data_IF_666132085942
#
_entry.id   IF_666132085942
#
_cell.length_a   1.000
_cell.length_b   1.000
_cell.length_c   1.000
_cell.angle_alpha   90.00
_cell.angle_beta   90.00
_cell.angle_gamma   90.00
#
_symmetry.space_group_name_H-M   'P 1'
#
loop_
_entity.id
_entity.type
_entity.pdbx_description
1 polymer ?
#
# COMPACT_ATOMS: atom_id res chain seq x y z
N UNK A 1 -7.43 21.56 -2.80
CA UNK A 1 -6.83 20.15 -3.53
C UNK A 1 -7.93 18.82 -3.52
N UNK A 2 -7.74 17.56 -3.88
CA UNK A 2 -8.79 16.60 -3.48
C UNK A 2 -8.30 16.02 -1.80
N UNK A 3 -7.07 16.46 -1.57
CA UNK A 3 -6.53 15.96 -0.11
C UNK A 3 -7.86 17.11 0.61
N UNK A 4 -7.74 18.57 -0.03
CA UNK A 4 -8.53 19.52 1.20
C UNK A 4 -9.96 18.97 0.90
N UNK A 5 -10.20 18.50 -0.33
CA UNK A 5 -11.93 17.38 -0.18
C UNK A 5 -11.96 16.60 1.02
N UNK A 6 -11.05 15.70 1.13
CA UNK A 6 -11.67 14.52 2.14
C UNK A 6 -10.71 15.24 3.54
N UNK A 7 -9.80 16.15 3.48
CA UNK A 7 -9.76 16.50 4.55
C UNK A 7 -9.74 18.11 4.91
N UNK A 8 -11.22 18.35 5.53
CA UNK A 8 -11.91 19.46 5.48
C UNK A 8 -11.49 20.55 6.91
N UNK A 9 -11.19 19.58 7.72
CA UNK A 9 -10.74 20.15 8.73
C UNK A 9 -8.92 20.48 9.09
N UNK A 10 -7.78 20.11 7.71
CA UNK A 10 -6.83 20.10 7.59
C UNK A 10 -6.51 20.68 6.55
N UNK A 11 -7.14 21.97 5.73
CA UNK A 11 -6.72 22.77 4.74
C UNK A 11 -5.58 22.96 4.73
N UNK A 12 -4.89 22.28 3.73
CA UNK A 12 -3.19 22.78 3.08
C UNK A 12 -3.27 23.92 2.20
N UNK A 13 -2.15 24.50 1.75
CA UNK A 13 -2.03 25.69 1.01
C UNK A 13 -1.59 24.91 -0.22
N UNK A 14 -0.81 25.28 -1.69
CA UNK A 14 -0.74 24.86 -2.10
C UNK A 14 1.29 24.23 -1.77
N UNK A 15 1.93 25.14 -1.00
CA UNK A 15 3.27 25.29 -0.37
C UNK A 15 3.25 23.99 0.81
N UNK A 16 1.95 23.99 1.49
CA UNK A 16 2.25 22.89 2.77
C UNK A 16 1.85 21.81 1.72
N UNK A 17 1.18 21.72 0.66
CA UNK A 17 0.77 20.24 0.21
C UNK A 17 2.19 19.95 -0.39
N UNK A 18 2.71 20.64 -0.88
CA UNK A 18 3.60 20.58 -1.26
C UNK A 18 5.18 19.69 -0.38
N UNK A 19 5.30 20.22 0.72
CA UNK A 19 5.85 19.86 1.70
C UNK A 19 5.60 18.44 2.20
N UNK A 20 4.15 18.28 2.58
CA UNK A 20 3.63 17.31 2.42
C UNK A 20 3.87 16.09 1.33
N UNK A 21 3.52 16.54 -0.21
CA UNK A 21 3.99 15.42 -0.76
C UNK A 21 5.08 15.33 -1.31
N UNK A 22 6.34 15.99 -0.88
CA UNK A 22 7.62 15.80 -0.91
C UNK A 22 8.28 15.19 0.55
N UNK A 23 7.89 14.90 1.55
CA UNK A 23 7.91 13.96 2.80
C UNK A 23 7.65 12.62 2.34
N UNK A 24 6.07 12.54 1.95
CA UNK A 24 5.98 11.33 1.39
C UNK A 24 6.32 10.66 0.55
N UNK A 25 7.05 11.13 -0.97
CA UNK A 25 7.50 10.84 -1.87
C UNK A 25 8.76 10.58 -1.23
N UNK A 26 9.56 11.19 -0.52
CA UNK A 26 10.80 10.86 -0.17
C UNK A 26 10.83 9.33 0.62
N UNK A 27 9.69 9.74 1.70
CA UNK A 27 9.49 8.14 2.73
C UNK A 27 9.36 6.71 1.41
N UNK A 28 9.12 6.67 0.30
CA UNK A 28 8.83 5.82 -0.61
C UNK A 28 9.75 5.96 -1.55
N UNK A 29 11.41 5.92 -1.30
CA UNK A 29 12.31 6.46 -2.04
C UNK A 29 12.28 7.09 -3.80
N UNK A 30 10.79 7.76 -3.74
CA UNK A 30 10.92 8.12 -5.30
C UNK A 30 11.66 10.10 -5.24
N UNK A 31 12.00 9.80 -6.32
CA UNK A 31 13.72 11.16 -6.30
C UNK A 31 12.73 12.50 -6.58
N UNK A 32 13.14 13.24 -6.42
CA UNK A 32 12.37 15.09 -6.45
C UNK A 32 12.07 15.35 -8.04
N UNK A 33 12.80 14.14 -8.93
CA UNK A 33 12.14 14.16 -10.52
C UNK A 33 10.98 13.69 -10.30
N UNK A 34 10.56 13.01 -9.83
CA UNK A 34 9.27 11.91 -9.79
C UNK A 34 8.38 13.14 -10.05
N UNK A 35 8.39 14.25 -8.86
CA UNK A 35 7.14 15.18 -8.52
C UNK A 35 7.15 16.37 -10.13
N UNK A 36 8.07 16.16 -10.82
CA UNK A 36 8.45 16.83 -11.91
C UNK A 36 7.71 16.06 -13.66
N UNK A 37 7.94 14.96 -13.67
CA UNK A 37 7.28 14.24 -14.55
C UNK A 37 6.02 13.74 -14.36
N UNK A 38 5.26 14.01 -15.74
CA UNK A 38 3.70 13.61 -16.23
C UNK A 38 3.59 12.82 -15.29
N UNK A 39 2.54 12.62 -14.59
CA UNK A 39 1.84 10.88 -14.21
C UNK A 39 2.14 9.57 -15.44
N UNK A 40 2.69 8.60 -14.75
CA UNK A 40 3.22 7.71 -15.32
C UNK A 40 3.98 7.98 -16.61
N UNK A 41 4.63 8.59 -17.17
CA UNK A 41 5.41 8.89 -17.99
C UNK A 41 6.43 8.64 -17.69
N UNK A 42 7.21 6.97 -18.43
CA UNK A 42 8.96 6.84 -18.06
C UNK A 42 9.05 6.30 -16.81
N UNK A 43 7.78 5.50 -16.33
CA UNK A 43 7.78 4.97 -15.06
C UNK A 43 8.05 3.54 -14.91
N UNK A 44 9.30 2.91 -14.33
CA UNK A 44 9.23 1.64 -14.05
C UNK A 44 7.99 1.23 -13.34
N UNK A 45 8.01 0.18 -13.43
CA UNK A 45 7.04 -1.05 -13.18
C UNK A 45 6.56 -0.61 -11.11
N UNK A 46 8.02 -0.67 -10.50
CA UNK A 46 8.28 -0.73 -9.50
C UNK A 46 7.95 1.54 -8.65
N UNK A 47 7.99 2.28 -9.72
CA UNK A 47 8.04 3.69 -9.63
C UNK A 47 6.29 3.71 -9.40
N UNK A 48 5.60 3.17 -10.40
CA UNK A 48 4.64 3.29 -10.26
C UNK A 48 3.48 2.35 -9.21
N UNK A 49 3.66 1.12 -8.94
CA UNK A 49 3.29 0.89 -7.76
C UNK A 49 4.01 1.67 -6.64
N UNK A 50 5.04 2.63 -6.29
CA UNK A 50 4.91 3.72 -5.15
C UNK A 50 3.82 4.46 -5.58
N UNK A 51 4.12 4.70 -6.60
CA UNK A 51 3.04 5.97 -7.15
C UNK A 51 1.28 5.62 -6.20
N UNK A 52 1.08 4.10 -6.40
CA UNK A 52 -0.02 3.75 -5.81
C UNK A 52 -0.33 4.34 -4.42
N UNK A 53 0.97 4.14 -3.68
CA UNK A 53 1.11 3.81 -2.02
C UNK A 53 1.25 5.26 -1.62
N UNK A 54 1.97 5.84 -1.88
CA UNK A 54 1.92 8.10 -2.41
C UNK A 54 0.44 8.03 -2.51
N UNK A 55 -0.12 7.99 -3.22
CA UNK A 55 -1.54 8.53 -3.43
C UNK A 55 -2.13 7.89 -1.60
N UNK A 56 -2.18 6.85 -1.66
CA UNK A 56 -2.93 6.33 0.08
C UNK A 56 -2.16 6.83 0.96
N UNK A 57 -1.01 7.14 0.78
CA UNK A 57 -0.17 8.18 2.47
C UNK A 57 -0.89 9.21 2.52
N UNK A 58 -1.31 9.95 1.27
CA UNK A 58 -1.35 11.24 1.15
C UNK A 58 -2.70 11.76 0.99
N UNK A 59 -3.62 10.89 0.52
CA UNK A 59 -5.65 10.73 0.86
C UNK A 59 -5.83 10.15 2.33
N UNK A 60 -5.19 9.56 2.86
CA UNK A 60 -5.62 9.15 3.99
C UNK A 60 -7.14 8.27 3.98
N UNK A 61 -7.38 7.71 3.33
CA UNK A 61 -8.71 6.73 2.93
C UNK A 61 -8.89 5.84 4.20
N UNK A 62 -10.30 5.80 4.40
CA UNK A 62 -10.93 4.94 5.34
C UNK A 62 -10.87 3.49 5.19
N UNK A 63 -10.62 3.23 3.71
CA UNK A 63 -10.49 1.58 3.26
C UNK A 63 -9.84 2.01 1.90
N UNK A 64 -8.39 1.03 1.84
CA UNK A 64 -7.90 0.55 0.84
C UNK A 64 -7.88 -0.17 0.84
N UNK A 65 -7.97 -0.95 -0.79
CA UNK A 65 -7.87 -2.07 -1.43
C UNK A 65 -6.29 -2.01 -2.39
N UNK A 66 -5.33 -2.59 -2.08
CA UNK A 66 -4.18 -2.85 -2.51
C UNK A 66 -4.16 -4.30 -3.26
N UNK A 67 -4.50 -4.47 -4.80
CA UNK A 67 -3.93 -5.72 -5.83
C UNK A 67 -2.74 -5.82 -6.29
N UNK A 68 -2.21 -6.94 -5.33
CA UNK A 68 -0.87 -7.06 -5.81
C UNK A 68 -0.16 -6.08 -6.46
N UNK A 69 -0.01 -5.65 -4.90
CA UNK A 69 1.25 -4.63 -4.48
C UNK A 69 2.43 -5.38 -4.63
N UNK A 70 2.81 -5.87 -4.28
CA UNK A 70 3.98 -6.88 -3.97
C UNK A 70 4.42 -7.37 -5.86
N UNK A 71 3.84 -7.51 -6.81
CA UNK A 71 4.22 -7.63 -7.98
C UNK A 71 5.16 -6.39 -8.78
N UNK A 72 6.07 -7.10 -9.35
CA UNK A 72 7.00 -6.01 -9.99
C UNK A 72 8.35 -5.44 -9.31
N UNK A 73 8.06 -5.42 -7.75
CA UNK A 73 8.99 -4.64 -6.85
C UNK A 73 10.20 -5.28 -6.36
N UNK A 74 11.07 -4.82 -6.40
CA UNK A 74 12.69 -5.30 -5.49
C UNK A 74 12.09 -5.65 -4.72
N UNK A 75 13.22 -6.26 -3.36
CA UNK A 75 13.05 -6.42 -2.01
C UNK A 75 13.06 -5.45 -0.98
N UNK A 76 13.73 -4.66 -1.38
CA UNK A 76 14.47 -3.11 -0.67
C UNK A 76 12.92 -2.03 -0.92
N UNK A 77 12.44 -2.35 -2.20
CA UNK A 77 11.23 -1.49 -2.34
C UNK A 77 9.99 -2.07 -1.89
N UNK A 78 9.91 -3.49 -1.59
CA UNK A 78 8.95 -4.14 -1.22
C UNK A 78 8.39 -3.69 0.85
N UNK A 79 9.89 -3.91 1.30
CA UNK A 79 10.24 -3.97 3.00
C UNK A 79 9.84 -2.48 2.72
N UNK A 80 10.70 -1.09 2.27
CA UNK A 80 9.88 -0.21 2.67
C UNK A 80 8.36 0.76 2.11
N UNK A 81 8.02 0.09 1.46
CA UNK A 81 6.09 0.26 0.78
C UNK A 81 5.83 -0.25 1.85
N UNK A 82 6.12 -1.10 2.65
CA UNK A 82 5.16 -1.82 3.85
C UNK A 82 5.41 -1.42 4.89
N UNK A 83 6.63 -0.62 5.28
CA UNK A 83 6.77 -0.30 6.68
C UNK A 83 6.01 1.22 6.39
N UNK A 84 6.22 2.02 5.50
CA UNK A 84 4.87 3.23 5.37
C UNK A 84 3.51 2.56 5.30
N UNK A 85 3.15 1.51 4.78
CA UNK A 85 1.67 0.88 4.54
C UNK A 85 1.69 0.73 6.38
N UNK A 86 2.84 -0.14 7.31
CA UNK A 86 2.45 -0.36 8.48
C UNK A 86 1.99 0.68 9.68
N UNK A 87 2.89 2.15 9.25
CA UNK A 87 3.05 3.45 10.21
C UNK A 87 1.78 3.63 9.99
N UNK A 88 0.97 3.85 8.40
CA UNK A 88 -0.30 4.48 7.97
C UNK A 88 -1.50 3.63 8.75
N UNK A 89 -0.99 1.90 8.91
CA UNK A 89 -2.18 1.39 9.59
C UNK A 89 -2.47 1.77 10.80
N UNK A 90 -0.85 2.02 11.95
CA UNK A 90 -1.17 2.67 13.16
C UNK A 90 -1.36 3.91 13.76
N UNK A 91 -1.42 4.53 12.26
CA UNK A 91 -1.76 6.29 13.24
C UNK A 91 -3.11 6.30 12.38
N UNK A 92 -4.00 5.61 11.85
CA UNK A 92 -5.02 6.01 11.22
C UNK A 92 -5.97 4.92 12.07
N UNK A 93 -7.48 4.87 11.68
CA UNK A 93 -8.48 3.89 12.19
C UNK A 93 -8.90 3.52 10.62
N UNK A 94 -7.89 3.49 9.23
CA UNK A 94 -8.49 3.04 8.33
C UNK A 94 -8.26 1.47 8.29
N UNK A 95 -9.12 1.03 7.46
CA UNK A 95 -9.29 -0.50 7.01
C UNK A 95 -8.36 -0.74 5.54
N UNK A 96 -7.57 -2.02 5.42
CA UNK A 96 -6.34 -2.41 4.36
C UNK A 96 -7.01 -3.38 4.27
N UNK A 97 -7.38 -3.55 3.03
CA UNK A 97 -7.73 -5.08 2.08
C UNK A 97 -6.50 -5.15 0.97
N UNK A 98 -6.06 -6.64 1.27
CA UNK A 98 -4.32 -6.94 0.44
C UNK A 98 -4.65 -7.86 -0.06
N UNK A 99 -4.72 -7.89 -1.79
CA UNK A 99 -4.82 -9.12 -2.56
C UNK A 99 -3.29 -9.14 -2.75
N UNK A 100 -2.82 -10.49 -2.83
CA UNK A 100 -2.03 -11.23 -3.30
C UNK A 100 -2.53 -12.76 -3.17
N UNK A 101 -1.16 -13.16 -4.22
CA UNK A 101 -0.93 -14.35 -4.48
C UNK A 101 0.57 -14.87 -4.07
N UNK A 102 1.08 -14.21 -3.40
CA UNK A 102 2.46 -14.11 -3.20
C UNK A 102 2.52 -14.61 -1.57
N UNK A 103 2.64 -15.86 -0.62
CA UNK A 103 2.53 -15.54 1.21
C UNK A 103 3.70 -15.15 1.28
N UNK A 104 4.73 -14.55 0.97
CA UNK A 104 5.35 -13.79 1.45
C UNK A 104 6.13 -12.33 2.17
N UNK A 105 4.23 -12.18 1.82
CA UNK A 105 3.67 -10.39 2.07
C UNK A 105 3.33 -10.48 3.62
N UNK A 106 3.01 -11.89 3.95
CA UNK A 106 2.75 -12.03 5.36
C UNK A 106 4.42 -11.73 6.03
N UNK A 107 5.35 -11.68 5.91
CA UNK A 107 6.85 -11.41 6.76
C UNK A 107 6.63 -9.62 6.79
N UNK A 108 5.93 -9.08 6.11
CA UNK A 108 6.17 -7.55 5.72
C UNK A 108 4.80 -7.11 6.41
N UNK A 109 3.49 -7.84 6.77
CA UNK A 109 2.63 -7.25 7.20
C UNK A 109 1.63 -8.42 7.76
N UNK A 110 1.10 -8.24 8.92
CA UNK A 110 0.36 -8.89 10.34
C UNK A 110 -0.98 -8.55 10.03
N UNK A 111 -1.90 -9.14 8.69
CA UNK A 111 -3.37 -9.34 9.07
C UNK A 111 -4.50 -9.79 10.05
N UNK A 112 -4.80 -9.23 10.33
CA UNK A 112 -6.08 -9.55 11.23
C UNK A 112 -7.19 -10.87 10.96
N UNK A 113 -7.30 -10.83 9.72
CA UNK A 113 -8.36 -12.05 9.10
C UNK A 113 -7.23 -12.01 8.06
N UNK A 114 -7.67 -13.48 7.33
CA UNK A 114 -7.09 -13.58 5.87
C UNK A 114 -8.38 -14.65 5.22
N UNK A 115 -8.41 -14.76 3.85
CA UNK A 115 -9.16 -15.34 3.49
C UNK A 115 -8.59 -15.95 1.85
N UNK A 116 -9.08 -17.56 2.14
CA UNK A 116 -8.42 -18.10 0.79
C UNK A 116 -9.94 -17.80 -0.08
N UNK A 117 -9.64 -16.94 -1.90
CA UNK A 117 -10.23 -16.81 -2.94
C UNK A 117 -9.96 -18.60 -4.30
N UNK A 118 -10.90 -19.24 -4.33
CA UNK A 118 -10.56 -20.43 -5.04
C UNK A 118 -12.10 -20.32 -5.65
N UNK A 119 -12.06 -20.33 -7.43
CA UNK A 119 -12.94 -20.63 -7.81
C UNK A 119 -13.92 -19.65 -8.27
N UNK A 120 -13.86 -18.32 -7.65
CA UNK A 120 -14.48 -16.56 -7.50
C UNK A 120 -15.29 -16.99 -6.12
N UNK A 121 -15.30 -17.99 -5.22
CA UNK A 121 -15.51 -17.81 -3.86
C UNK A 121 -14.36 -18.06 -2.69
N UNK A 122 -14.86 -17.15 -1.48
CA UNK A 122 -14.02 -17.73 -0.20
C UNK A 122 -14.50 -18.99 0.11
N UNK A 123 -13.46 -19.94 0.28
CA UNK A 123 -13.32 -21.36 0.40
C UNK A 123 -13.00 -21.39 2.12
N UNK A 124 -12.03 -20.49 2.56
CA UNK A 124 -11.74 -20.85 3.72
C UNK A 124 -11.28 -19.23 4.28
N UNK A 125 -11.39 -18.69 5.92
CA UNK A 125 -11.42 -17.80 6.36
C UNK A 125 -10.80 -18.26 7.76
N UNK A 126 -9.73 -17.16 7.91
CA UNK A 126 -8.87 -17.47 9.56
C UNK A 126 -7.98 -16.29 9.80
N UNK A 127 -7.72 -16.58 10.86
CA UNK A 127 -7.09 -15.34 11.49
C UNK A 127 -5.04 -15.83 10.66
N UNK A 128 -3.87 -15.39 10.83
CA UNK A 128 -2.53 -16.08 10.29
C UNK A 128 -2.38 -17.28 10.32
N UNK A 129 -2.85 -17.80 11.08
CA UNK A 129 -2.45 -19.21 11.77
C UNK A 129 -2.83 -19.83 9.88
N UNK A 130 -4.27 -19.56 9.51
CA UNK A 130 -4.47 -20.50 8.06
C UNK A 130 -3.62 -20.09 6.88
N UNK A 131 -2.99 -18.90 6.86
CA UNK A 131 -1.81 -18.38 5.94
C UNK A 131 -0.44 -19.10 6.02
N UNK A 132 -0.32 -19.03 7.31
CA UNK A 132 1.02 -19.85 7.61
C UNK A 132 0.70 -21.71 7.38
N UNK A 133 -0.67 -22.40 7.68
CA UNK A 133 -0.81 -23.24 6.92
C UNK A 133 -0.77 -23.18 5.64
N UNK A 134 -1.11 -22.80 4.78
CA UNK A 134 -1.05 -22.64 3.47
C UNK A 134 0.51 -22.29 2.84
N UNK A 135 1.18 -21.61 3.29
CA UNK A 135 2.96 -21.38 3.09
C UNK A 135 3.45 -23.06 3.44
N UNK A 136 3.43 -23.86 4.80
CA UNK A 136 3.58 -24.97 4.97
C UNK A 136 3.30 -26.19 4.12
N UNK A 137 1.70 -25.99 3.58
CA UNK A 137 0.84 -27.47 3.12
C UNK A 137 0.77 -27.41 1.38
N UNK A 138 0.99 -26.12 1.33
CA UNK A 138 0.59 -25.34 -0.41
C UNK A 138 -0.93 -24.83 -0.25
N UNK A 139 -1.68 -24.86 -1.49
CA UNK A 139 -3.14 -24.43 -1.92
C UNK A 139 -3.61 -25.88 -1.77
N UNK A 140 -3.38 -27.10 -1.43
CA UNK A 140 -4.17 -28.41 -1.57
C UNK A 140 -4.64 -28.34 -0.15
#
# INVERSE_FOLDING_TARGET
>A
TAYNKLHPDKQLDPWEFKDLFDAVANSLGLSGEFSERNLNEGFSGGEKKKSEVLQMLLLEPKLAILDEIDSGLDIDSLKLIFNEINIFMNETDAALLIISHNPSILEYIKPTQVHLLENGKLTKSGSIELAQSIIESGYE
#
